data_IF_721184752431
#
_entry.id   IF_721184752431
#
_cell.length_a   1.000
_cell.length_b   1.000
_cell.length_c   1.000
_cell.angle_alpha   90.00
_cell.angle_beta   90.00
_cell.angle_gamma   90.00
#
_symmetry.space_group_name_H-M   'P 1'
#
loop_
_entity.id
_entity.type
_entity.pdbx_description
1 polymer ?
#
# COMPACT_ATOMS: atom_id res chain seq x y z
N UNK A 1 7.10 26.90 31.74
CA UNK A 1 7.48 25.48 31.37
C UNK A 1 7.19 24.11 31.33
N UNK A 2 7.89 23.12 31.05
CA UNK A 2 7.13 21.68 31.03
C UNK A 2 7.58 20.71 32.00
N UNK A 3 6.10 19.95 32.52
CA UNK A 3 6.58 19.36 33.57
C UNK A 3 6.63 17.61 33.15
N UNK A 4 7.84 16.85 33.07
CA UNK A 4 7.24 15.73 32.63
C UNK A 4 6.12 14.49 33.39
N UNK A 5 5.97 13.27 33.25
CA UNK A 5 5.03 12.17 33.94
C UNK A 5 5.98 12.14 34.99
N UNK A 6 5.00 11.85 36.24
CA UNK A 6 5.83 11.98 37.41
C UNK A 6 5.23 11.05 38.78
N UNK A 7 5.72 10.02 39.10
CA UNK A 7 5.07 9.25 40.60
C UNK A 7 5.41 10.17 41.55
N UNK A 8 5.39 11.52 41.86
CA UNK A 8 5.48 11.90 42.53
C UNK A 8 6.29 12.36 43.57
N UNK A 9 7.58 10.79 43.13
CA UNK A 9 8.41 11.07 44.26
C UNK A 9 9.54 11.85 43.83
N UNK A 10 9.49 12.45 42.39
CA UNK A 10 10.43 13.58 42.52
C UNK A 10 9.73 14.26 40.71
N UNK A 11 9.78 15.47 40.53
CA UNK A 11 8.67 16.25 39.46
C UNK A 11 10.31 16.89 38.79
N UNK A 12 10.02 16.67 37.46
CA UNK A 12 11.08 16.97 36.43
C UNK A 12 10.47 17.37 35.28
N UNK A 13 11.41 18.40 34.61
CA UNK A 13 10.52 19.11 33.47
C UNK A 13 11.74 19.88 32.91
N UNK A 14 11.27 20.84 32.10
CA UNK A 14 12.23 21.96 31.16
C UNK A 14 11.65 23.28 31.43
N UNK A 15 12.49 24.22 31.57
CA UNK A 15 12.12 26.01 31.53
C UNK A 15 13.32 26.47 30.75
N UNK A 16 13.50 27.92 31.09
CA UNK A 16 14.36 28.63 30.78
C UNK A 16 15.39 28.73 31.86
N UNK A 17 16.80 28.33 30.51
CA UNK A 17 17.88 27.80 31.63
C UNK A 17 18.10 29.24 32.45
N UNK A 18 18.51 28.95 34.34
CA UNK A 18 18.79 29.66 35.20
C UNK A 18 17.27 29.89 35.75
N UNK A 19 16.24 30.17 35.00
CA UNK A 19 15.02 30.43 35.44
C UNK A 19 14.80 29.49 36.99
N UNK A 20 14.10 30.55 38.06
CA UNK A 20 12.98 29.77 39.25
C UNK A 20 11.63 29.21 38.41
N UNK A 21 12.04 27.36 38.91
CA UNK A 21 10.31 27.10 38.56
C UNK A 21 9.54 26.90 40.03
N UNK A 22 8.25 27.57 40.05
CA UNK A 22 8.02 27.58 41.54
C UNK A 22 6.71 26.61 41.30
N UNK A 23 6.54 25.33 42.01
CA UNK A 23 5.77 24.53 41.92
C UNK A 23 4.40 24.57 43.12
N UNK A 24 3.22 24.70 42.55
CA UNK A 24 2.03 24.62 43.35
C UNK A 24 1.55 22.98 42.97
N UNK A 25 0.13 22.88 44.23
CA UNK A 25 -0.36 21.98 43.60
C UNK A 25 -1.36 22.65 43.14
N UNK A 26 -2.83 21.50 42.71
CA UNK A 26 -4.02 22.04 41.98
C UNK A 26 -4.71 22.86 42.23
N UNK A 27 -4.73 23.66 43.57
CA UNK A 27 -5.30 24.37 44.57
C UNK A 27 -4.46 25.32 44.99
N UNK A 28 -3.26 25.71 44.20
CA UNK A 28 -2.04 26.66 44.55
C UNK A 28 -1.74 26.82 45.75
N UNK A 29 -1.65 25.79 46.72
CA UNK A 29 -0.37 25.36 47.70
C UNK A 29 0.75 25.00 47.26
N UNK A 30 1.83 25.81 47.87
CA UNK A 30 3.31 25.53 47.44
C UNK A 30 3.26 24.16 47.89
N UNK A 31 3.97 23.46 46.86
CA UNK A 31 4.69 21.90 46.85
C UNK A 31 6.52 22.52 47.12
N UNK A 32 6.81 23.08 46.40
CA UNK A 32 8.38 23.99 46.53
C UNK A 32 8.77 24.82 45.51
N UNK A 33 9.95 24.86 45.56
CA UNK A 33 10.72 25.68 44.27
C UNK A 33 12.26 24.95 43.71
N UNK A 34 12.25 25.20 42.68
CA UNK A 34 13.64 24.87 42.16
C UNK A 34 14.34 25.85 40.96
N UNK A 35 15.51 25.75 40.46
CA UNK A 35 16.26 26.05 39.50
C UNK A 35 16.80 25.19 38.08
N UNK A 36 15.99 26.06 37.08
CA UNK A 36 16.72 25.03 35.58
C UNK A 36 18.11 25.20 35.44
N UNK A 37 18.53 24.23 35.70
CA UNK A 37 19.91 24.38 34.90
C UNK A 37 20.82 25.14 33.69
N UNK A 38 21.76 24.82 33.59
CA UNK A 38 22.48 25.83 31.92
C UNK A 38 21.79 25.23 30.78
N UNK A 39 21.32 24.26 30.94
CA UNK A 39 20.25 23.00 29.77
C UNK A 39 19.44 23.48 29.82
N UNK A 40 18.82 24.21 30.83
CA UNK A 40 17.31 24.16 30.73
C UNK A 40 16.19 23.41 31.35
N UNK A 41 17.02 22.08 32.17
CA UNK A 41 16.53 21.09 32.91
C UNK A 41 16.32 21.39 34.27
N UNK A 42 15.21 21.06 35.16
CA UNK A 42 14.87 21.40 36.40
C UNK A 42 14.37 20.05 36.86
N UNK A 43 14.55 19.56 38.40
CA UNK A 43 14.21 18.65 38.95
C UNK A 43 13.89 19.10 40.52
N UNK A 44 13.33 18.44 41.36
CA UNK A 44 12.69 18.81 42.27
C UNK A 44 12.12 17.64 43.12
N UNK A 45 12.27 17.35 44.74
CA UNK A 45 12.18 16.47 45.03
C UNK A 45 11.52 16.91 46.46
N UNK A 46 9.83 16.47 46.51
CA UNK A 46 9.40 16.72 47.95
C UNK A 46 9.47 16.31 48.73
N UNK A 47 9.51 17.08 50.01
CA UNK A 47 9.91 16.05 51.26
C UNK A 47 9.07 14.81 51.56
N UNK A 48 7.98 15.08 50.91
CA UNK A 48 7.21 13.63 51.02
C UNK A 48 6.57 13.41 49.31
N UNK A 49 6.63 11.99 48.78
CA UNK A 49 5.96 12.10 47.99
C UNK A 49 4.58 12.24 47.35
N UNK A 50 4.18 12.76 46.68
CA UNK A 50 2.91 13.30 46.11
C UNK A 50 1.94 12.14 45.94
N UNK A 51 0.82 12.56 46.28
CA UNK A 51 -0.23 11.60 46.62
C UNK A 51 -0.74 11.63 44.76
N UNK A 52 -0.76 10.19 44.03
CA UNK A 52 -1.93 9.96 43.02
C UNK A 52 -3.02 10.70 42.41
N UNK A 53 -2.63 11.47 41.51
CA UNK A 53 -3.82 12.31 41.26
C UNK A 53 -3.80 13.85 41.61
N UNK A 54 -2.92 13.99 42.26
CA UNK A 54 -2.34 15.06 42.59
C UNK A 54 -1.92 15.95 41.41
N UNK A 55 -2.48 17.06 40.95
CA UNK A 55 -2.46 18.09 40.14
C UNK A 55 -1.26 18.78 40.54
N UNK A 56 -0.20 18.97 39.65
CA UNK A 56 1.11 19.94 40.10
C UNK A 56 1.06 20.74 38.98
N UNK A 57 1.39 22.10 39.09
CA UNK A 57 1.54 23.24 38.31
C UNK A 57 2.89 23.89 38.68
N UNK A 58 3.31 24.45 37.51
CA UNK A 58 4.72 24.85 37.34
C UNK A 58 5.03 26.36 36.25
N UNK A 59 5.73 27.29 37.39
CA UNK A 59 5.34 28.46 37.02
C UNK A 59 7.32 28.74 36.32
N UNK A 60 7.67 29.54 35.67
CA UNK A 60 8.95 30.07 35.68
C UNK A 60 9.22 31.09 35.93
N UNK A 61 10.15 31.77 36.69
CA UNK A 61 10.50 33.24 37.00
C UNK A 61 11.61 33.49 36.51
N UNK A 62 12.02 34.62 35.58
CA UNK A 62 13.45 34.94 35.40
C UNK A 62 13.90 35.19 36.82
N UNK A 63 15.52 35.82 36.39
CA UNK A 63 16.15 36.88 36.82
C UNK A 63 15.54 37.99 37.28
N UNK A 64 14.65 38.65 36.65
CA UNK A 64 14.05 40.24 36.45
C UNK A 64 13.16 39.95 37.14
N UNK A 65 12.20 38.77 37.34
CA UNK A 65 11.17 38.51 38.36
C UNK A 65 9.59 38.44 37.61
N UNK A 66 9.85 38.39 36.29
CA UNK A 66 8.40 38.07 35.02
C UNK A 66 8.49 36.66 34.83
N UNK A 67 7.45 36.33 35.11
CA UNK A 67 6.94 34.84 34.90
C UNK A 67 6.14 34.51 33.39
N UNK A 68 6.79 32.97 33.28
CA UNK A 68 6.04 32.52 32.00
C UNK A 68 4.83 31.98 32.12
N UNK A 69 4.04 31.40 30.93
CA UNK A 69 3.12 30.66 31.42
C UNK A 69 3.06 29.21 31.94
N UNK A 70 2.07 28.92 32.64
CA UNK A 70 1.85 28.08 33.47
C UNK A 70 1.94 26.59 32.74
N UNK A 71 2.87 25.40 33.41
CA UNK A 71 2.77 24.07 32.70
C UNK A 71 2.02 23.50 34.08
N UNK A 72 1.08 22.25 33.58
CA UNK A 72 0.21 21.16 34.42
C UNK A 72 0.65 20.22 34.09
N UNK A 73 0.31 19.31 35.11
CA UNK A 73 0.98 18.05 35.30
C UNK A 73 -0.13 17.21 36.09
N UNK A 74 -0.30 16.11 35.98
CA UNK A 74 -1.25 14.70 37.47
C UNK A 74 -0.37 14.07 37.82
N UNK A 75 0.06 13.81 38.76
CA UNK A 75 0.86 12.44 39.71
C UNK A 75 0.12 11.42 39.44
N UNK A 76 0.83 10.29 38.58
CA UNK A 76 0.79 9.06 38.07
C UNK A 76 1.43 8.37 39.34
N UNK A 77 1.02 7.78 40.71
CA UNK A 77 2.00 7.13 41.33
C UNK A 77 1.06 5.54 41.26
N UNK A 78 0.00 5.23 40.12
CA UNK A 78 -0.07 3.56 40.11
C UNK A 78 0.68 2.92 39.38
N UNK A 79 1.23 2.06 39.74
CA UNK A 79 2.24 1.12 38.82
C UNK A 79 1.35 0.48 37.83
N UNK A 80 2.05 0.03 36.83
CA UNK A 80 1.01 -1.22 35.62
C UNK A 80 1.36 -2.29 36.29
N UNK A 81 -0.01 -3.12 36.02
CA UNK A 81 0.21 -4.49 36.56
C UNK A 81 1.04 -5.04 36.04
N UNK A 82 1.45 -6.64 36.53
CA UNK A 82 1.95 -7.18 36.71
C UNK A 82 2.10 -7.77 35.10
N UNK A 83 3.43 -7.71 34.32
CA UNK A 83 3.33 -8.25 33.00
C UNK A 83 3.69 -9.85 33.15
N UNK A 84 2.21 -10.26 31.27
CA UNK A 84 2.59 -11.53 31.30
C UNK A 84 3.81 -11.79 30.61
N UNK A 85 4.33 -12.79 30.66
CA UNK A 85 5.25 -13.41 29.94
C UNK A 85 5.01 -14.90 29.29
N UNK A 86 5.82 -15.37 28.31
CA UNK A 86 5.33 -16.52 27.78
C UNK A 86 6.45 -17.42 27.63
N UNK A 87 6.20 -18.93 27.74
CA UNK A 87 7.31 -19.60 27.59
C UNK A 87 7.84 -19.73 26.47
N UNK A 88 9.53 -19.52 26.79
CA UNK A 88 10.78 -19.31 25.95
C UNK A 88 11.56 -20.10 25.81
N UNK A 89 11.91 -20.76 24.60
CA UNK A 89 13.24 -21.50 24.42
C UNK A 89 14.44 -20.61 24.58
N UNK A 90 14.27 -19.30 24.92
CA UNK A 90 15.36 -18.30 25.18
C UNK A 90 15.88 -17.86 23.34
N UNK A 91 15.11 -18.21 22.81
CA UNK A 91 15.44 -17.28 20.90
C UNK A 91 14.59 -15.68 21.44
N UNK A 92 13.31 -16.01 21.90
CA UNK A 92 12.64 -14.75 21.67
C UNK A 92 11.32 -15.11 23.30
N UNK A 93 11.61 -13.53 23.81
CA UNK A 93 10.73 -13.61 25.24
C UNK A 93 10.01 -12.16 24.56
N UNK A 94 8.06 -13.39 24.52
CA UNK A 94 6.97 -12.06 24.46
C UNK A 94 6.28 -12.23 25.31
N UNK A 95 5.42 -11.44 25.28
CA UNK A 95 3.95 -11.49 26.53
C UNK A 95 3.28 -10.37 26.17
N UNK A 96 2.93 -9.92 27.43
CA UNK A 96 1.54 -8.64 27.30
C UNK A 96 1.98 -8.00 28.30
N UNK A 97 2.09 -6.55 28.44
CA UNK A 97 2.12 -5.63 29.42
C UNK A 97 1.34 -4.28 29.26
N UNK A 98 1.13 -2.96 29.81
CA UNK A 98 0.18 -1.85 29.75
C UNK A 98 0.94 -1.25 28.54
N UNK A 99 -0.13 -1.03 27.83
CA UNK A 99 0.40 -0.43 26.25
C UNK A 99 0.80 0.93 26.07
N UNK A 100 2.10 1.01 25.86
CA UNK A 100 3.42 2.08 25.77
C UNK A 100 4.15 2.25 26.93
N UNK A 101 3.71 1.19 28.06
CA UNK A 101 5.05 0.88 29.19
C UNK A 101 6.20 0.26 28.53
N UNK A 102 7.40 0.60 29.06
CA UNK A 102 9.36 0.10 28.65
C UNK A 102 9.12 -1.29 29.92
N UNK A 103 9.11 -2.23 28.99
CA UNK A 103 9.60 -3.49 29.64
C UNK A 103 10.79 -4.05 29.46
N UNK A 104 11.33 -4.35 31.10
CA UNK A 104 12.65 -4.36 31.65
C UNK A 104 12.45 -5.86 31.58
N UNK A 105 13.76 -6.42 31.52
CA UNK A 105 14.02 -7.99 31.33
C UNK A 105 15.37 -7.90 32.47
N UNK A 106 15.32 -8.78 33.18
CA UNK A 106 16.55 -9.17 33.67
C UNK A 106 16.84 -10.86 33.74
N UNK A 107 18.26 -11.17 34.71
CA UNK A 107 18.00 -12.55 34.72
C UNK A 107 17.73 -12.77 36.40
N UNK A 108 17.86 -14.24 36.89
CA UNK A 108 17.58 -14.46 38.23
C UNK A 108 18.65 -13.79 39.00
N UNK A 109 19.04 -13.39 38.70
CA UNK A 109 20.50 -12.47 39.43
C UNK A 109 20.13 -10.52 39.52
N UNK A 110 19.46 -10.59 38.96
CA UNK A 110 19.02 -9.04 38.22
C UNK A 110 20.09 -8.32 37.77
N UNK A 111 21.01 -9.12 36.97
CA UNK A 111 21.48 -8.35 35.84
C UNK A 111 20.40 -8.10 34.65
N UNK A 112 20.91 -7.28 33.43
CA UNK A 112 19.88 -6.49 32.60
C UNK A 112 20.01 -7.83 31.56
N UNK A 113 19.07 -8.18 30.79
CA UNK A 113 19.32 -9.00 29.68
C UNK A 113 18.79 -8.19 28.67
N UNK A 114 17.32 -7.24 28.93
CA UNK A 114 17.43 -5.44 27.67
C UNK A 114 16.17 -5.32 27.95
N UNK A 115 15.72 -5.00 27.53
CA UNK A 115 14.36 -3.36 27.00
C UNK A 115 13.47 -3.67 26.13
N UNK A 116 11.85 -3.41 25.75
CA UNK A 116 11.20 -3.01 24.73
C UNK A 116 10.17 -2.27 25.24
N UNK A 117 9.39 -2.23 24.33
CA UNK A 117 8.01 -1.85 24.77
C UNK A 117 6.94 -2.03 24.10
N UNK A 118 6.23 -1.68 25.25
CA UNK A 118 4.49 -2.79 24.99
C UNK A 118 3.88 -1.90 23.53
N UNK A 119 3.59 -2.31 22.52
CA UNK A 119 2.60 -1.53 21.41
C UNK A 119 1.34 -1.13 21.99
N UNK A 120 0.76 -0.56 21.14
CA UNK A 120 -0.81 0.19 21.27
C UNK A 120 -1.25 -0.73 21.85
N UNK A 121 -1.49 -2.48 21.70
CA UNK A 121 -2.30 -3.33 21.96
C UNK A 121 -1.78 -4.10 23.36
N UNK A 122 -0.73 -3.46 24.08
CA UNK A 122 -0.15 -4.41 25.02
C UNK A 122 0.88 -5.03 24.73
N UNK A 123 1.03 -5.78 23.71
CA UNK A 123 2.30 -6.77 23.24
C UNK A 123 3.52 -6.14 23.35
N UNK A 124 4.31 -7.01 23.71
CA UNK A 124 5.72 -6.79 23.82
C UNK A 124 6.81 -7.74 22.97
N UNK A 125 7.89 -7.84 22.69
CA UNK A 125 8.87 -9.17 21.84
C UNK A 125 10.08 -8.36 22.38
N UNK A 126 10.86 -9.49 22.71
CA UNK A 126 12.44 -9.08 23.04
C UNK A 126 13.37 -9.84 22.48
N UNK A 127 14.40 -10.03 21.52
CA UNK A 127 15.05 -10.93 20.91
C UNK A 127 16.57 -10.42 21.61
N UNK A 128 17.18 -11.49 22.60
CA UNK A 128 18.41 -11.57 23.05
C UNK A 128 19.42 -11.65 21.90
N UNK A 129 20.70 -10.89 21.88
CA UNK A 129 21.65 -10.56 20.81
C UNK A 129 22.46 -12.14 21.34
N UNK A 130 22.05 -13.30 22.16
CA UNK A 130 22.27 -14.65 21.76
C UNK A 130 21.18 -14.99 22.60
N UNK A 131 20.86 -16.73 22.00
CA UNK A 131 19.87 -17.65 22.75
C UNK A 131 20.31 -17.73 24.58
N UNK A 132 19.30 -17.60 25.02
CA UNK A 132 19.37 -17.40 26.62
C UNK A 132 19.83 -19.15 26.70
N UNK A 133 20.70 -19.53 27.93
CA UNK A 133 20.69 -20.97 28.20
C UNK A 133 19.36 -21.16 28.90
N UNK A 134 19.07 -22.85 28.71
CA UNK A 134 18.06 -23.54 29.21
C UNK A 134 18.06 -23.46 30.69
N UNK A 135 17.15 -23.16 31.35
CA UNK A 135 16.89 -22.60 33.24
C UNK A 135 17.68 -21.39 33.01
N UNK A 136 18.27 -20.43 32.40
CA UNK A 136 17.96 -19.47 32.85
C UNK A 136 16.17 -19.10 33.47
N UNK A 137 16.27 -18.36 34.16
CA UNK A 137 15.20 -17.41 35.30
C UNK A 137 15.39 -16.12 34.37
N UNK A 138 14.35 -15.39 34.06
CA UNK A 138 13.97 -13.98 33.43
C UNK A 138 12.96 -13.60 34.07
N UNK A 139 13.22 -12.02 34.87
CA UNK A 139 12.31 -11.77 35.55
C UNK A 139 11.88 -10.17 34.69
N UNK A 140 10.57 -9.86 34.26
CA UNK A 140 10.21 -8.88 33.99
C UNK A 140 9.55 -7.88 34.62
N UNK A 141 9.82 -7.15 33.97
CA UNK A 141 8.89 -5.59 35.06
C UNK A 141 8.63 -4.78 33.98
N UNK A 142 7.04 -3.96 34.05
CA UNK A 142 6.70 -3.18 33.06
C UNK A 142 7.14 -1.64 33.63
N UNK A 143 7.25 -0.69 33.32
CA UNK A 143 7.19 1.01 33.92
C UNK A 143 6.55 1.47 32.84
N UNK A 144 5.39 2.60 33.49
CA UNK A 144 5.29 3.41 32.60
C UNK A 144 5.73 4.70 32.46
N UNK A 145 5.50 5.61 31.80
CA UNK A 145 5.76 7.11 31.73
C UNK A 145 6.06 7.93 32.92
N UNK A 146 5.13 7.54 34.00
CA UNK A 146 5.54 8.28 35.53
C UNK A 146 6.52 8.01 36.13
N UNK A 147 7.47 6.32 35.84
CA UNK A 147 8.29 5.57 36.55
C UNK A 147 7.84 4.84 37.17
N UNK A 148 6.93 4.37 37.53
CA UNK A 148 6.10 3.53 38.46
C UNK A 148 6.37 2.39 38.34
N UNK A 149 6.68 0.90 38.19
CA UNK A 149 7.45 -0.27 37.76
C UNK A 149 6.25 -1.42 38.40
N UNK A 150 5.99 -2.27 38.01
CA UNK A 150 5.18 -3.32 38.17
C UNK A 150 6.04 -4.30 39.45
N UNK A 151 4.92 -5.08 39.84
CA UNK A 151 5.44 -6.23 40.15
C UNK A 151 6.43 -7.24 38.86
N UNK A 152 7.42 -8.11 39.52
CA UNK A 152 8.07 -9.27 38.18
C UNK A 152 6.82 -10.29 38.09
N UNK A 153 6.75 -9.99 37.22
CA UNK A 153 6.43 -11.72 35.98
C UNK A 153 7.76 -12.71 35.97
N UNK A 154 7.60 -13.95 36.47
CA UNK A 154 9.57 -14.93 36.07
C UNK A 154 8.47 -15.84 35.06
N UNK A 155 9.72 -16.13 34.30
CA UNK A 155 9.71 -17.53 33.43
C UNK A 155 11.00 -17.99 33.58
N UNK A 156 11.24 -19.54 33.51
CA UNK A 156 12.11 -19.74 32.91
C UNK A 156 12.43 -20.48 31.36
N UNK A 157 13.78 -20.27 31.24
CA UNK A 157 14.13 -20.43 29.38
C UNK A 157 13.92 -21.99 29.48
N UNK A 158 13.24 -22.39 28.81
CA UNK A 158 13.25 -24.06 28.40
C UNK A 158 13.83 -24.32 26.50
N UNK A 159 14.74 -24.71 26.36
CA UNK A 159 15.25 -24.44 25.26
C UNK A 159 15.26 -26.13 24.46
N UNK A 160 14.06 -26.83 25.16
CA UNK A 160 13.18 -27.65 25.01
C UNK A 160 12.09 -27.48 24.72
N UNK A 161 11.37 -26.23 24.92
CA UNK A 161 9.83 -25.62 24.35
C UNK A 161 10.34 -26.10 22.71
N UNK A 162 9.14 -26.14 22.08
CA UNK A 162 9.00 -26.16 20.85
C UNK A 162 9.00 -25.09 20.34
N UNK A 163 9.28 -24.78 18.97
CA UNK A 163 9.17 -23.21 18.26
C UNK A 163 7.62 -23.24 18.29
N UNK A 164 7.31 -22.02 18.48
CA UNK A 164 5.85 -21.83 17.75
C UNK A 164 5.50 -22.22 16.62
N UNK A 165 4.65 -23.09 16.08
CA UNK A 165 4.22 -23.10 14.61
C UNK A 165 3.70 -22.04 13.51
N UNK A 166 4.41 -22.06 12.38
CA UNK A 166 3.89 -21.65 11.86
C UNK A 166 2.81 -21.91 10.58
N UNK A 167 1.70 -21.38 10.84
CA UNK A 167 0.52 -22.08 9.88
C UNK A 167 0.12 -21.03 9.24
N UNK A 168 -0.01 -21.97 7.69
CA UNK A 168 -0.55 -21.24 6.40
C UNK A 168 -1.69 -20.82 6.41
N UNK A 169 -2.15 -19.30 5.61
CA UNK A 169 -3.67 -19.18 5.45
C UNK A 169 -4.40 -20.08 5.46
N UNK A 170 -5.75 -20.21 5.61
CA UNK A 170 -6.45 -21.30 4.79
C UNK A 170 -8.08 -20.96 5.21
N UNK A 171 -8.66 -21.41 4.26
CA UNK A 171 -10.32 -21.57 3.63
C UNK A 171 -11.05 -22.53 5.11
N UNK A 172 -10.52 -23.38 5.80
CA UNK A 172 -10.93 -24.29 6.65
C UNK A 172 -11.22 -25.63 5.93
N UNK A 173 -10.98 -26.02 4.89
CA UNK A 173 -10.61 -27.14 4.23
C UNK A 173 -9.56 -27.68 4.99
N UNK A 174 -8.25 -27.40 4.90
CA UNK A 174 -6.89 -27.86 5.02
C UNK A 174 -6.69 -26.89 6.03
N UNK A 175 -5.98 -27.07 6.99
CA UNK A 175 -5.07 -26.55 7.95
C UNK A 175 -3.69 -26.94 8.02
N UNK A 176 -2.35 -26.21 7.52
CA UNK A 176 -1.47 -26.76 7.12
C UNK A 176 -0.36 -25.49 7.31
N UNK A 177 1.35 -26.32 7.80
CA UNK A 177 2.26 -25.37 7.89
C UNK A 177 3.56 -26.06 8.29
N UNK A 178 4.34 -25.39 9.24
CA UNK A 178 5.40 -25.94 10.05
C UNK A 178 5.98 -25.90 11.02
N UNK A 179 6.64 -26.56 11.71
CA UNK A 179 6.80 -27.01 13.17
C UNK A 179 8.48 -27.71 12.89
N UNK A 180 8.31 -27.83 14.56
CA UNK A 180 9.82 -28.89 14.64
C UNK A 180 9.54 -30.05 14.41
N UNK A 181 10.29 -30.76 14.12
CA UNK A 181 10.00 -32.44 13.10
C UNK A 181 9.59 -33.18 14.35
N UNK A 182 8.78 -34.14 14.25
CA UNK A 182 8.15 -34.91 15.25
C UNK A 182 7.11 -34.76 15.89
N UNK A 183 7.42 -32.53 16.31
CA UNK A 183 6.27 -32.40 17.20
C UNK A 183 5.07 -32.70 16.76
N UNK A 184 3.53 -32.95 17.80
CA UNK A 184 2.39 -33.05 17.86
C UNK A 184 1.54 -31.97 17.72
N UNK A 185 1.04 -31.61 16.97
CA UNK A 185 0.16 -30.42 16.48
C UNK A 185 -0.60 -30.31 16.76
N UNK A 186 -1.35 -29.60 18.23
CA UNK A 186 -2.94 -29.55 18.38
C UNK A 186 -3.47 -28.67 17.54
N UNK A 187 -5.05 -28.75 18.01
CA UNK A 187 -5.67 -27.84 16.79
C UNK A 187 -6.93 -27.44 17.75
N UNK A 188 -7.54 -26.60 17.91
CA UNK A 188 -8.19 -26.34 18.41
C UNK A 188 -9.10 -24.69 18.34
N UNK A 189 -10.25 -24.58 18.45
CA UNK A 189 -11.27 -23.64 18.15
C UNK A 189 -10.41 -22.34 18.70
N UNK A 190 -11.07 -21.14 18.81
CA UNK A 190 -10.57 -19.75 19.78
C UNK A 190 -11.62 -20.06 21.30
N UNK A 191 -12.26 -20.93 21.35
CA UNK A 191 -12.65 -21.07 22.54
C UNK A 191 -11.64 -22.39 23.33
N UNK A 192 -11.31 -23.02 22.70
CA UNK A 192 -10.11 -24.12 23.14
C UNK A 192 -11.04 -25.51 23.03
N UNK A 193 -11.74 -25.64 22.04
CA UNK A 193 -12.01 -26.80 21.76
C UNK A 193 -11.55 -27.60 20.84
N UNK A 194 -11.63 -29.04 21.29
CA UNK A 194 -10.58 -29.81 20.24
C UNK A 194 -11.20 -29.69 18.55
N UNK A 195 -10.16 -29.33 17.45
CA UNK A 195 -10.67 -29.68 16.16
C UNK A 195 -9.80 -30.74 15.71
N UNK A 196 -8.32 -31.11 16.07
CA UNK A 196 -7.67 -32.24 15.77
C UNK A 196 -6.28 -32.18 16.36
N UNK A 197 -5.62 -33.37 15.87
CA UNK A 197 -4.09 -33.10 15.93
C UNK A 197 -3.43 -33.79 14.76
N UNK A 198 -1.95 -33.85 14.37
CA UNK A 198 -0.94 -34.51 13.31
C UNK A 198 0.09 -33.91 13.79
N UNK A 199 1.31 -34.97 13.72
CA UNK A 199 2.34 -34.83 13.54
C UNK A 199 2.98 -34.09 12.96
N UNK A 200 4.41 -33.25 13.06
CA UNK A 200 5.04 -32.40 12.27
C UNK A 200 5.84 -33.94 11.65
N UNK A 201 6.30 -33.83 10.07
CA UNK A 201 7.26 -34.78 9.29
C UNK A 201 8.35 -34.73 9.80
N UNK A 202 9.50 -35.13 9.44
CA UNK A 202 11.04 -35.35 9.53
C UNK A 202 11.76 -33.94 8.43
N UNK A 203 10.74 -32.93 7.80
CA UNK A 203 11.01 -31.92 7.32
C UNK A 203 9.98 -31.02 8.15
N UNK A 204 9.79 -31.49 9.25
CA UNK A 204 8.42 -30.09 9.81
C UNK A 204 7.38 -29.83 9.11
N UNK A 205 6.92 -30.10 8.41
CA UNK A 205 5.76 -29.85 7.36
C UNK A 205 4.54 -30.86 8.32
N UNK A 206 3.61 -30.12 8.74
CA UNK A 206 2.32 -30.83 8.93
C UNK A 206 1.27 -30.26 7.86
N UNK A 207 -0.09 -31.18 8.17
CA UNK A 207 -1.34 -30.57 7.50
C UNK A 207 -2.25 -31.50 7.83
N UNK A 208 -3.36 -30.86 8.38
CA UNK A 208 -4.77 -31.56 8.90
C UNK A 208 -5.91 -31.31 8.03
N UNK A 209 -6.83 -32.03 7.80
CA UNK A 209 -8.60 -31.76 7.49
C UNK A 209 -9.46 -32.14 8.19
N UNK A 210 -9.77 -30.71 8.79
CA UNK A 210 -11.09 -31.33 9.23
C UNK A 210 -12.33 -32.22 8.29
N UNK A 211 -12.93 -33.19 9.68
CA UNK A 211 -14.01 -34.25 9.27
C UNK A 211 -15.02 -33.44 8.42
N UNK A 212 -15.26 -31.86 8.57
CA UNK A 212 -16.23 -31.09 8.54
C UNK A 212 -15.11 -29.92 7.77
N UNK A 213 -15.26 -29.09 6.89
CA UNK A 213 -14.43 -27.62 6.62
C UNK A 213 -15.07 -26.25 8.14
N UNK A 214 -14.14 -25.93 8.15
CA UNK A 214 -14.39 -25.02 9.22
C UNK A 214 -14.63 -23.32 8.88
N UNK A 215 -15.88 -23.22 9.20
CA UNK A 215 -16.44 -22.04 8.65
C UNK A 215 -15.71 -20.83 8.60
N UNK A 216 -16.16 -19.67 7.82
CA UNK A 216 -15.44 -18.17 7.53
C UNK A 216 -15.82 -18.00 8.98
N UNK A 217 -14.62 -16.99 9.32
CA UNK A 217 -14.21 -16.58 10.69
C UNK A 217 -14.09 -17.26 11.70
N UNK A 218 -14.24 -18.30 11.55
CA UNK A 218 -13.34 -19.73 12.82
C UNK A 218 -11.98 -19.18 13.35
N UNK A 219 -12.23 -18.71 14.55
CA UNK A 219 -10.34 -18.51 15.20
C UNK A 219 -10.15 -19.90 15.47
N UNK A 220 -8.99 -20.03 15.10
CA UNK A 220 -8.14 -21.45 15.25
C UNK A 220 -6.55 -20.93 15.58
N UNK A 221 -6.72 -21.83 16.69
CA UNK A 221 -5.77 -22.02 17.99
C UNK A 221 -4.56 -22.86 17.80
N UNK A 222 -3.13 -23.23 17.64
CA UNK A 222 -2.29 -23.88 16.71
C UNK A 222 -1.06 -24.07 18.06
N UNK A 223 -0.69 -25.29 18.74
CA UNK A 223 -0.34 -25.24 19.33
C UNK A 223 0.96 -26.47 19.04
N UNK A 224 2.15 -26.64 19.47
CA UNK A 224 3.36 -27.50 18.42
C UNK A 224 3.76 -28.31 20.27
N UNK A 225 3.30 -29.18 20.37
CA UNK A 225 4.00 -30.12 21.49
C UNK A 225 4.86 -30.79 21.41
N UNK A 226 6.41 -31.12 21.96
CA UNK A 226 7.01 -32.06 22.25
C UNK A 226 6.74 -33.41 22.78
N UNK A 227 7.67 -34.07 22.35
CA UNK A 227 7.84 -35.63 22.74
C UNK A 227 7.63 -35.44 24.30
N UNK A 228 8.44 -34.38 25.16
CA UNK A 228 8.67 -34.18 26.24
C UNK A 228 7.24 -33.86 26.94
N UNK A 229 6.51 -33.96 26.17
CA UNK A 229 4.82 -33.28 26.58
C UNK A 229 5.17 -31.40 26.78
N UNK A 230 5.85 -31.10 26.38
CA UNK A 230 6.12 -29.49 26.42
C UNK A 230 5.41 -28.97 25.52
N UNK A 231 4.86 -27.49 25.56
CA UNK A 231 3.50 -27.00 24.67
C UNK A 231 4.43 -25.59 24.10
N UNK A 232 4.23 -25.42 22.94
CA UNK A 232 4.86 -24.34 22.15
C UNK A 232 3.73 -23.33 23.06
N UNK A 233 4.40 -21.54 22.99
CA UNK A 233 2.94 -21.11 22.88
C UNK A 233 2.28 -21.26 21.73
N UNK A 234 0.79 -20.65 21.37
CA UNK A 234 0.21 -20.97 20.12
C UNK A 234 0.10 -19.92 19.10
N UNK A 235 -0.07 -20.87 17.96
CA UNK A 235 0.18 -19.57 16.87
C UNK A 235 -2.12 -19.53 16.90
N UNK A 236 -2.56 -18.37 16.32
CA UNK A 236 -3.22 -17.85 16.32
C UNK A 236 -4.06 -17.60 14.37
N UNK A 237 -4.66 -18.09 13.83
CA UNK A 237 -5.24 -17.81 12.66
C UNK A 237 -6.48 -17.59 12.58
N UNK A 238 -6.85 -16.97 11.29
CA UNK A 238 -8.46 -16.93 11.37
C UNK A 238 -8.93 -17.73 10.10
N UNK A 239 -9.74 -18.24 9.78
CA UNK A 239 -10.29 -19.26 8.90
C UNK A 239 -10.70 -18.10 7.50
N UNK A 240 -10.13 -17.56 6.73
CA UNK A 240 -11.01 -17.32 5.31
C UNK A 240 -11.71 -17.84 4.47
N UNK A 241 -12.90 -17.83 4.59
CA UNK A 241 -13.69 -18.54 3.82
C UNK A 241 -14.32 -18.24 2.51
N UNK A 242 -13.97 -16.57 2.13
CA UNK A 242 -14.70 -15.66 1.55
C UNK A 242 -13.78 -15.86 0.64
N UNK A 243 -14.24 -16.24 -0.82
CA UNK A 243 -13.61 -16.10 -2.50
C UNK A 243 -13.55 -14.56 -2.96
N UNK A 244 -12.12 -14.73 -3.48
CA UNK A 244 -12.06 -12.84 -3.79
C UNK A 244 -13.26 -12.95 -5.33
N UNK A 245 -13.53 -11.37 -5.19
CA UNK A 245 -14.01 -11.25 -6.88
C UNK A 245 -13.53 -11.81 -7.72
N UNK A 246 -14.05 -12.08 -9.15
CA UNK A 246 -13.61 -12.33 -10.32
C UNK A 246 -12.42 -11.30 -11.02
N UNK A 247 -11.55 -11.66 -11.27
CA UNK A 247 -10.41 -10.78 -11.43
C UNK A 247 -11.06 -9.90 -12.71
N UNK A 248 -10.32 -8.81 -13.34
CA UNK A 248 -10.77 -7.93 -14.45
C UNK A 248 -9.24 -8.27 -15.07
N UNK A 249 -9.85 -8.59 -16.51
CA UNK A 249 -8.70 -9.20 -17.48
C UNK A 249 -8.89 -7.32 -18.85
N UNK A 250 -8.04 -7.00 -18.63
CA UNK A 250 -7.52 -5.87 -19.62
C UNK A 250 -7.84 -6.21 -21.17
N UNK A 251 -7.96 -5.53 -22.48
CA UNK A 251 -7.93 -5.89 -23.52
C UNK A 251 -6.40 -6.29 -24.05
N UNK A 252 -6.45 -7.46 -24.50
CA UNK A 252 -4.59 -7.85 -24.66
C UNK A 252 -4.33 -8.21 -26.11
N UNK A 253 -3.32 -7.49 -26.90
CA UNK A 253 -2.66 -8.37 -28.13
C UNK A 253 -2.24 -9.49 -27.83
N UNK A 254 -1.70 -10.18 -26.74
CA UNK A 254 -0.91 -11.56 -26.25
C UNK A 254 0.06 -11.49 -26.54
N UNK A 255 0.48 -10.34 -25.94
CA UNK A 255 2.00 -10.01 -26.07
C UNK A 255 2.11 -9.91 -24.16
N UNK A 256 1.21 -8.91 -23.84
CA UNK A 256 1.35 -9.11 -21.94
C UNK A 256 -0.47 -8.81 -22.28
N UNK A 257 -0.96 -9.66 -20.75
CA UNK A 257 -2.00 -9.81 -20.28
C UNK A 257 -1.97 -9.26 -18.85
N UNK A 258 -3.08 -8.17 -18.65
CA UNK A 258 -3.16 -7.64 -17.28
C UNK A 258 -4.07 -6.92 -16.58
N UNK A 259 -4.37 -6.77 -15.57
CA UNK A 259 -5.86 -6.26 -15.38
C UNK A 259 -5.55 -5.89 -13.62
N UNK A 260 -6.99 -6.63 -13.03
CA UNK A 260 -7.13 -6.01 -11.77
C UNK A 260 -7.57 -7.13 -10.77
N UNK A 261 -7.25 -7.77 -9.83
CA UNK A 261 -7.94 -8.53 -8.39
C UNK A 261 -7.55 -8.16 -7.45
N UNK A 262 -7.91 -9.02 -6.26
CA UNK A 262 -8.17 -8.60 -5.07
C UNK A 262 -6.44 -8.50 -4.83
N UNK A 263 -6.25 -7.59 -4.07
CA UNK A 263 -4.72 -7.58 -3.12
C UNK A 263 -3.75 -8.72 -3.25
N UNK A 264 -2.63 -9.66 -3.17
CA UNK A 264 -2.02 -10.19 -3.10
C UNK A 264 -2.86 -11.45 -3.55
N UNK A 265 -3.99 -11.73 -4.43
CA UNK A 265 -4.54 -12.85 -5.21
C UNK A 265 -3.33 -13.47 -6.10
N UNK A 266 -3.62 -14.62 -6.15
CA UNK A 266 -3.04 -15.07 -7.48
C UNK A 266 -3.74 -15.54 -8.47
N UNK A 267 -3.75 -14.26 -9.45
CA UNK A 267 -4.41 -14.90 -11.03
C UNK A 267 -3.59 -15.80 -11.92
N UNK A 268 -4.89 -17.06 -11.67
CA UNK A 268 -4.48 -18.02 -12.86
C UNK A 268 -5.16 -18.02 -13.97
N UNK A 269 -4.29 -18.00 -14.74
CA UNK A 269 -4.78 -18.09 -16.48
C UNK A 269 -4.41 -19.38 -16.99
N UNK A 270 -5.74 -19.38 -17.88
CA UNK A 270 -5.70 -20.50 -18.81
C UNK A 270 -6.55 -20.25 -19.83
N UNK A 271 -6.23 -21.48 -20.91
CA UNK A 271 -7.35 -20.98 -22.77
C UNK A 271 -8.26 -21.59 -22.42
N UNK A 272 -9.20 -21.36 -23.60
CA UNK A 272 -10.47 -21.76 -23.78
C UNK A 272 -10.78 -23.11 -23.58
N UNK A 273 -9.46 -24.03 -23.84
CA UNK A 273 -9.79 -25.40 -23.69
C UNK A 273 -9.53 -25.48 -21.87
N UNK A 274 -8.84 -24.87 -21.02
CA UNK A 274 -8.50 -25.00 -19.55
C UNK A 274 -6.98 -25.58 -19.80
N UNK A 275 -6.30 -25.52 -20.71
CA UNK A 275 -4.74 -25.48 -20.67
C UNK A 275 -4.40 -24.19 -19.71
N UNK A 276 -3.25 -24.62 -19.25
CA UNK A 276 -2.76 -23.68 -18.10
C UNK A 276 -1.81 -22.72 -19.32
N UNK A 277 -2.11 -21.74 -19.28
CA UNK A 277 -1.25 -19.98 -20.05
C UNK A 277 -0.12 -19.53 -18.48
N UNK A 278 -0.69 -19.53 -17.67
CA UNK A 278 0.22 -19.70 -16.68
C UNK A 278 -0.29 -18.77 -15.26
N UNK A 279 0.29 -17.69 -14.43
CA UNK A 279 -0.31 -16.57 -13.23
C UNK A 279 0.57 -15.76 -13.04
N UNK A 280 0.20 -15.16 -11.93
CA UNK A 280 0.46 -13.87 -11.95
C UNK A 280 -0.15 -13.25 -10.41
N UNK A 281 1.16 -13.00 -9.37
CA UNK A 281 -0.03 -12.10 -8.31
C UNK A 281 -0.20 -10.73 -8.46
N UNK A 282 -1.36 -10.37 -8.24
CA UNK A 282 -2.09 -9.26 -7.98
C UNK A 282 -1.26 -8.29 -6.78
N UNK A 283 -0.63 -7.25 -6.93
CA UNK A 283 0.34 -6.21 -6.07
C UNK A 283 -0.81 -5.54 -4.72
N UNK A 284 -0.21 -4.63 -4.17
CA UNK A 284 -0.68 -4.00 -2.96
C UNK A 284 -1.71 -2.91 -3.81
N UNK A 285 -2.06 -2.89 -5.06
CA UNK A 285 -3.49 -1.63 -5.48
C UNK A 285 -4.00 -2.78 -6.34
N UNK A 286 -3.68 -4.04 -6.58
CA UNK A 286 -4.50 -4.87 -6.99
C UNK A 286 -4.54 -5.02 -8.31
N UNK A 287 -3.57 -4.40 -8.68
CA UNK A 287 -2.80 -4.67 -10.46
C UNK A 287 -2.03 -5.89 -10.55
N UNK A 288 -2.27 -6.56 -11.46
CA UNK A 288 -1.34 -7.91 -12.19
C UNK A 288 -0.79 -7.49 -13.32
N UNK A 289 0.07 -8.25 -13.51
CA UNK A 289 0.81 -9.01 -15.47
C UNK A 289 1.08 -9.98 -15.47
N UNK A 290 0.98 -10.42 -16.70
CA UNK A 290 1.67 -11.51 -17.15
C UNK A 290 2.32 -11.42 -18.78
N UNK A 291 3.00 -11.96 -18.62
CA UNK A 291 3.93 -11.94 -20.01
C UNK A 291 3.98 -13.10 -20.19
N UNK A 292 3.49 -13.74 -21.44
CA UNK A 292 3.56 -15.31 -22.00
C UNK A 292 4.69 -15.28 -22.66
N UNK A 293 5.83 -16.92 -22.52
CA UNK A 293 7.02 -16.65 -22.87
C UNK A 293 7.09 -16.88 -24.71
N UNK A 294 5.54 -17.06 -25.37
CA UNK A 294 5.36 -17.03 -26.71
C UNK A 294 4.11 -16.29 -26.61
N UNK A 295 4.28 -15.04 -27.61
CA UNK A 295 2.83 -14.32 -28.06
C UNK A 295 1.17 -15.24 -28.13
N UNK A 296 0.21 -15.01 -26.96
CA UNK A 296 -0.82 -15.52 -27.69
C UNK A 296 -1.72 -15.15 -29.07
N UNK A 297 -2.28 -16.18 -29.78
CA UNK A 297 -2.69 -15.65 -31.27
C UNK A 297 -3.29 -15.05 -30.70
N UNK A 298 -4.21 -14.29 -32.30
CA UNK A 298 -5.57 -13.62 -32.67
C UNK A 298 -6.64 -14.99 -32.27
N UNK A 299 -7.65 -14.60 -31.82
CA UNK A 299 -8.64 -15.52 -31.06
C UNK A 299 -8.64 -16.04 -29.69
N UNK A 300 -7.14 -16.33 -29.42
CA UNK A 300 -7.23 -17.02 -27.97
C UNK A 300 -7.95 -16.72 -26.71
N UNK A 301 -9.43 -17.46 -26.74
CA UNK A 301 -9.88 -17.05 -25.33
C UNK A 301 -8.66 -17.08 -24.22
N UNK A 302 -8.77 -15.94 -22.82
CA UNK A 302 -8.40 -16.32 -21.62
C UNK A 302 -9.32 -16.31 -20.69
N UNK A 303 -9.04 -16.75 -19.64
CA UNK A 303 -10.09 -17.63 -18.57
C UNK A 303 -8.74 -16.92 -17.58
N UNK A 304 -9.55 -16.38 -16.57
CA UNK A 304 -9.08 -16.12 -15.47
C UNK A 304 -9.80 -16.21 -14.14
N UNK A 305 -8.82 -16.95 -12.98
CA UNK A 305 -9.40 -16.54 -11.96
C UNK A 305 -8.88 -16.62 -10.53
N UNK A 306 -8.94 -15.36 -9.94
CA UNK A 306 -8.27 -15.01 -8.58
C UNK A 306 -8.49 -16.07 -7.50
N UNK A 307 -7.50 -16.63 -6.88
CA UNK A 307 -7.07 -17.07 -5.54
C UNK A 307 -6.39 -15.96 -4.73
N UNK A 308 -7.01 -16.47 -3.09
CA UNK A 308 -6.31 -15.75 -2.35
C UNK A 308 -5.99 -16.23 -1.88
N UNK A 309 -4.81 -15.83 -0.59
CA UNK A 309 -3.56 -16.52 -0.15
C UNK A 309 -4.39 -18.27 1.11
N UNK A 310 -5.72 -18.20 1.31
CA UNK A 310 -6.40 -19.17 1.23
C UNK A 310 -6.58 -20.27 0.69
N UNK A 311 -7.07 -20.04 -0.33
CA UNK A 311 -7.06 -20.97 -1.75
C UNK A 311 -8.67 -20.84 -1.87
N UNK A 312 -9.42 -19.66 -1.18
CA UNK A 312 -10.64 -19.51 -2.26
C UNK A 312 -10.29 -19.18 -3.53
N UNK A 313 -11.34 -19.36 -4.24
CA UNK A 313 -11.19 -19.19 -5.98
C UNK A 313 -12.15 -18.30 -6.09
N UNK A 314 -11.99 -17.35 -7.18
CA UNK A 314 -12.94 -16.51 -7.41
C UNK A 314 -13.61 -17.27 -8.80
N UNK A 315 -15.22 -16.86 -9.32
CA UNK A 315 -15.52 -16.72 -10.21
C UNK A 315 -14.50 -16.42 -11.61
N UNK A 316 -14.82 -17.23 -12.70
CA UNK A 316 -14.08 -16.58 -14.02
C UNK A 316 -14.25 -15.68 -14.71
N UNK A 317 -13.27 -14.78 -15.29
CA UNK A 317 -13.52 -13.93 -16.02
C UNK A 317 -12.59 -14.21 -17.62
N UNK A 318 -13.17 -13.43 -18.18
CA UNK A 318 -12.64 -14.19 -19.48
C UNK A 318 -12.51 -12.69 -20.82
N UNK A 319 -11.55 -13.32 -21.47
CA UNK A 319 -11.37 -12.04 -22.94
C UNK A 319 -10.82 -13.04 -23.68
N UNK A 320 -11.03 -12.40 -25.18
CA UNK A 320 -9.96 -12.94 -26.16
C UNK A 320 -8.90 -11.83 -26.87
N UNK A 321 -7.90 -12.68 -26.87
CA UNK A 321 -6.97 -11.78 -27.86
C UNK A 321 -7.04 -11.26 -29.46
N UNK A 322 -6.92 -10.16 -29.09
CA UNK A 322 -7.05 -9.29 -30.49
C UNK A 322 -5.77 -8.38 -30.99
N UNK A 323 -5.08 -9.69 -31.89
CA UNK A 323 -3.52 -9.16 -32.77
C UNK A 323 -3.83 -8.60 -33.84
N UNK A 324 -4.79 -8.10 -34.30
CA UNK A 324 -5.33 -7.72 -35.60
C UNK A 324 -4.96 -5.90 -35.41
N UNK A 325 -4.07 -5.87 -35.74
CA UNK A 325 -3.69 -4.04 -35.53
C UNK A 325 -5.20 -3.35 -36.61
N UNK A 326 -5.51 -2.12 -35.77
CA UNK A 326 -6.21 -1.24 -36.75
C UNK A 326 -5.59 -0.81 -38.57
N UNK A 327 -6.41 -0.51 -39.10
CA UNK A 327 -6.03 0.07 -40.64
C UNK A 327 -5.30 1.49 -39.92
N UNK A 328 -4.57 1.52 -41.13
CA UNK A 328 -4.16 3.03 -41.08
C UNK A 328 -4.89 4.44 -41.20
N UNK A 329 -4.61 5.31 -40.04
CA UNK A 329 -5.83 6.21 -40.14
C UNK A 329 -5.43 7.49 -41.27
N UNK A 330 -6.26 7.84 -41.44
CA UNK A 330 -6.70 9.16 -42.06
C UNK A 330 -6.19 10.37 -41.72
N UNK A 331 -5.09 10.97 -42.39
CA UNK A 331 -5.44 12.59 -41.50
C UNK A 331 -5.80 13.34 -42.98
N UNK A 332 -6.66 14.33 -42.60
CA UNK A 332 -7.53 15.59 -43.45
C UNK A 332 -6.42 16.57 -44.11
N UNK A 333 -6.16 17.30 -45.03
CA UNK A 333 -5.72 18.78 -45.03
C UNK A 333 -6.00 19.50 -43.98
N UNK A 334 -4.60 20.11 -43.53
CA UNK A 334 -4.25 20.38 -42.58
C UNK A 334 -3.45 22.08 -42.64
N UNK A 335 -3.83 23.08 -41.95
CA UNK A 335 -3.30 24.17 -42.27
C UNK A 335 -2.40 24.72 -40.78
N UNK A 336 -2.35 23.25 -39.39
CA UNK A 336 -1.87 23.68 -38.69
C UNK A 336 -2.05 23.45 -37.64
N UNK A 337 -3.73 24.15 -37.84
CA UNK A 337 -4.37 24.93 -36.34
C UNK A 337 -5.16 23.60 -35.56
N UNK A 338 -5.64 22.92 -36.57
CA UNK A 338 -6.27 21.74 -36.16
C UNK A 338 -5.72 20.36 -37.21
N UNK A 339 -5.68 19.31 -36.82
CA UNK A 339 -5.47 18.27 -37.12
C UNK A 339 -6.43 16.91 -37.35
N UNK A 340 -7.16 16.82 -38.10
CA UNK A 340 -8.21 15.78 -38.16
C UNK A 340 -8.23 14.66 -39.39
N UNK A 341 -9.06 13.46 -38.89
CA UNK A 341 -9.22 12.88 -39.78
C UNK A 341 -10.20 11.17 -39.21
N UNK A 342 -9.69 10.40 -39.81
CA UNK A 342 -10.79 9.31 -39.59
C UNK A 342 -9.54 7.99 -38.94
N UNK A 343 -10.16 7.49 -38.30
CA UNK A 343 -9.52 5.62 -37.61
C UNK A 343 -10.58 4.86 -37.33
N UNK A 344 -10.33 3.59 -36.70
CA UNK A 344 -11.10 2.53 -35.96
C UNK A 344 -11.80 3.68 -35.13
N UNK A 345 -12.77 3.44 -34.85
CA UNK A 345 -13.58 3.70 -33.60
C UNK A 345 -13.29 3.23 -32.33
N UNK A 346 -13.18 4.52 -31.58
CA UNK A 346 -12.34 3.69 -30.53
C UNK A 346 -11.07 4.07 -30.23
N UNK A 347 -10.20 3.39 -31.58
CA UNK A 347 -8.73 3.66 -31.72
C UNK A 347 -8.19 4.97 -30.82
N UNK A 348 -6.86 4.90 -30.54
CA UNK A 348 -6.14 6.42 -30.03
C UNK A 348 -5.64 6.64 -30.99
N UNK A 349 -5.33 7.91 -31.93
CA UNK A 349 -4.69 8.45 -32.95
C UNK A 349 -3.30 9.09 -32.17
N UNK A 350 -2.53 8.45 -32.58
CA UNK A 350 -0.97 9.18 -31.49
C UNK A 350 -0.46 9.99 -33.07
N UNK A 351 -0.28 11.02 -32.78
CA UNK A 351 0.41 12.28 -33.84
C UNK A 351 1.91 12.39 -33.37
N UNK A 352 3.21 12.66 -33.98
CA UNK A 352 4.09 13.07 -34.30
C UNK A 352 4.61 13.86 -35.25
N UNK A 353 5.93 14.42 -34.83
CA UNK A 353 6.38 15.11 -36.21
C UNK A 353 7.08 14.17 -36.82
N UNK A 354 7.63 14.99 -38.30
CA UNK A 354 8.47 13.95 -39.45
C UNK A 354 9.84 13.43 -38.53
N UNK A 355 10.50 13.82 -37.32
CA UNK A 355 11.22 13.37 -36.30
C UNK A 355 11.56 12.47 -35.24
N UNK A 356 9.69 12.13 -35.35
CA UNK A 356 9.15 11.32 -33.84
C UNK A 356 9.20 11.93 -32.86
N UNK A 357 9.18 13.33 -32.60
CA UNK A 357 9.29 13.95 -31.13
C UNK A 357 7.55 14.12 -31.66
N UNK A 358 6.48 13.56 -30.31
CA UNK A 358 5.09 13.26 -29.91
C UNK A 358 4.33 15.03 -30.25
N UNK A 359 3.63 15.12 -30.87
CA UNK A 359 2.52 16.45 -31.06
C UNK A 359 1.29 15.84 -29.79
N UNK A 360 0.78 14.98 -29.97
CA UNK A 360 0.00 14.91 -28.81
C UNK A 360 -1.04 13.59 -29.14
N UNK A 361 -2.12 13.03 -28.71
CA UNK A 361 -3.14 12.12 -28.90
C UNK A 361 -4.59 12.41 -29.02
N UNK A 362 -5.27 11.41 -29.42
CA UNK A 362 -6.89 12.07 -28.95
C UNK A 362 -7.62 10.73 -29.70
N UNK A 363 -8.55 10.20 -29.23
CA UNK A 363 -9.25 9.10 -29.59
C UNK A 363 -10.30 9.03 -30.57
N UNK A 364 -10.58 8.37 -31.39
CA UNK A 364 -11.43 8.46 -32.99
C UNK A 364 -13.13 8.24 -31.59
N UNK A 365 -13.72 8.99 -32.05
CA UNK A 365 -15.27 8.73 -31.57
C UNK A 365 -16.23 7.65 -32.08
N UNK A 366 -17.25 7.32 -31.54
CA UNK A 366 -17.75 5.80 -32.06
C UNK A 366 -17.89 5.69 -33.87
N UNK A 367 -18.22 6.96 -34.53
CA UNK A 367 -18.15 7.29 -35.84
C UNK A 367 -16.25 7.41 -36.64
N UNK A 368 -15.11 6.74 -35.81
CA UNK A 368 -14.13 6.89 -36.03
C UNK A 368 -13.77 8.10 -36.44
N UNK A 369 -14.14 9.19 -36.48
CA UNK A 369 -13.68 10.37 -36.96
C UNK A 369 -12.60 11.03 -35.55
N UNK A 370 -11.63 11.62 -35.77
CA UNK A 370 -10.66 12.63 -34.76
C UNK A 370 -10.46 13.48 -35.16
N UNK A 371 -10.29 14.65 -34.10
CA UNK A 371 -9.56 15.85 -34.23
C UNK A 371 -8.92 16.01 -32.96
N UNK A 372 -7.56 17.37 -33.43
CA UNK A 372 -6.82 17.33 -32.26
C UNK A 372 -6.46 18.83 -32.82
N UNK A 373 -5.97 19.88 -31.28
CA UNK A 373 -5.91 21.18 -31.93
C UNK A 373 -4.59 20.71 -30.92
N UNK A 374 -3.15 21.32 -31.65
CA UNK A 374 -1.84 21.76 -31.03
C UNK A 374 -2.18 22.81 -30.27
N UNK A 375 -1.44 23.05 -29.03
CA UNK A 375 -1.29 23.99 -27.78
C UNK A 375 -0.70 25.23 -28.95
N UNK A 376 0.27 24.81 -29.88
CA UNK A 376 0.21 25.97 -30.68
C UNK A 376 0.23 25.72 -32.14
N UNK A 377 0.05 26.38 -33.18
CA UNK A 377 -0.57 26.14 -34.69
C UNK A 377 0.93 25.40 -35.22
N UNK A 378 0.68 24.01 -36.15
CA UNK A 378 1.94 24.03 -36.45
C UNK A 378 2.63 24.29 -37.36
N UNK A 379 3.94 24.65 -38.41
CA UNK A 379 4.66 25.77 -38.80
C UNK A 379 3.96 25.12 -40.77
N UNK A 380 3.98 25.69 -41.58
CA UNK A 380 4.15 25.12 -43.31
C UNK A 380 5.11 24.23 -43.05
N UNK A 381 4.68 23.39 -43.85
CA UNK A 381 5.88 22.07 -43.97
C UNK A 381 6.71 21.45 -42.67
N UNK A 382 5.56 21.44 -41.88
CA UNK A 382 5.98 20.71 -40.55
C UNK A 382 5.22 19.01 -41.29
N UNK A 383 5.90 18.17 -41.49
CA UNK A 383 5.04 16.72 -41.06
C UNK A 383 4.82 15.73 -40.07
N UNK A 384 3.31 15.48 -40.25
CA UNK A 384 2.86 14.94 -39.35
C UNK A 384 2.12 13.66 -39.75
N UNK A 385 2.93 12.60 -38.48
CA UNK A 385 2.53 10.97 -39.07
C UNK A 385 1.53 10.56 -37.61
N UNK A 386 0.99 10.06 -38.28
CA UNK A 386 -0.03 9.46 -37.18
C UNK A 386 -0.41 8.00 -37.34
N UNK A 387 -0.57 7.60 -35.99
CA UNK A 387 -0.74 5.98 -35.73
C UNK A 387 -1.83 5.84 -35.15
N UNK A 388 -2.42 4.49 -35.52
CA UNK A 388 -3.68 4.34 -35.09
C UNK A 388 -3.23 3.19 -34.20
N UNK A 389 -3.77 3.07 -32.55
CA UNK A 389 -3.37 1.98 -31.54
C UNK A 389 -4.87 1.44 -30.96
N UNK A 390 -5.16 0.55 -30.87
CA UNK A 390 -6.75 -0.32 -30.82
C UNK A 390 -6.77 -0.31 -29.22
N UNK A 391 -7.60 -0.87 -28.92
CA UNK A 391 -7.74 -0.71 -26.90
C UNK A 391 -6.96 -2.29 -26.29
N UNK A 392 -6.33 -2.70 -27.53
CA UNK A 392 -5.51 -4.58 -27.29
C UNK A 392 -4.10 -4.09 -27.13
N UNK A 393 -3.73 -2.70 -27.85
CA UNK A 393 -2.36 -2.50 -27.99
C UNK A 393 -2.13 -2.40 -29.30
N UNK A 394 -2.71 -2.81 -30.41
CA UNK A 394 -1.99 -3.01 -31.37
C UNK A 394 -1.73 -2.02 -31.85
N UNK A 395 -0.58 -1.81 -33.15
CA UNK A 395 -0.26 -0.32 -33.48
C UNK A 395 -0.59 -0.68 -35.31
N UNK A 396 -1.48 0.23 -36.03
CA UNK A 396 -1.21 0.39 -37.20
C UNK A 396 0.22 0.46 -37.83
N UNK A 397 -0.05 0.41 -39.27
CA UNK A 397 1.28 1.59 -40.16
C UNK A 397 0.86 2.39 -39.85
N UNK A 398 1.84 3.39 -39.34
CA UNK A 398 1.93 4.83 -39.63
C UNK A 398 1.73 5.94 -41.54
N UNK A 399 0.61 6.85 -41.31
CA UNK A 399 0.21 7.56 -42.30
C UNK A 399 0.79 9.07 -42.05
N UNK A 400 1.12 9.89 -42.82
CA UNK A 400 1.99 11.35 -43.21
C UNK A 400 1.24 12.07 -43.95
N UNK A 401 0.92 13.05 -43.64
CA UNK A 401 0.35 14.23 -44.00
C UNK A 401 1.46 15.59 -43.71
N UNK A 402 1.54 16.76 -44.47
CA UNK A 402 2.12 17.71 -44.35
C UNK A 402 1.54 19.17 -44.35
N UNK A 403 1.41 19.92 -43.50
CA UNK A 403 0.97 20.90 -43.02
C UNK A 403 1.33 22.02 -43.99
N UNK A 404 -0.09 22.58 -44.83
CA UNK A 404 -0.11 23.72 -45.21
C UNK A 404 -1.02 25.01 -45.01
N UNK A 405 -0.41 25.58 -44.66
CA UNK A 405 -0.39 26.98 -43.95
C UNK A 405 -0.74 27.92 -44.72
N UNK A 406 -0.12 27.92 -46.03
CA UNK A 406 0.13 29.16 -47.20
C UNK A 406 -1.18 29.30 -47.42
N UNK A 407 -1.71 30.97 -47.55
CA UNK A 407 -3.12 31.03 -48.38
C UNK A 407 -2.62 30.99 -50.35
N UNK A 408 -3.74 30.53 -50.80
CA UNK A 408 -3.24 30.31 -51.91
C UNK A 408 -3.21 31.69 -53.32
N UNK A 409 -2.24 31.80 -53.82
CA UNK A 409 -1.91 33.27 -54.92
C UNK A 409 -3.31 33.64 -55.26
N UNK A 410 -3.62 34.64 -55.23
CA UNK A 410 -4.96 35.71 -55.92
C UNK A 410 -5.06 35.19 -57.27
N UNK A 411 -5.96 34.78 -57.74
CA UNK A 411 -6.47 34.18 -58.74
C UNK A 411 -6.44 35.48 -59.61
N UNK A 412 -6.25 34.83 -61.22
CA UNK A 412 -6.02 36.00 -61.81
C UNK A 412 -7.40 35.87 -63.08
N UNK A 413 -8.31 36.87 -63.06
CA UNK A 413 -9.66 36.77 -63.31
C UNK A 413 -9.00 37.47 -65.38
N UNK A 414 -9.68 36.31 -66.04
CA UNK A 414 -9.33 37.41 -67.42
C UNK A 414 -10.99 38.14 -68.34
N UNK A 415 -10.10 39.07 -68.36
CA UNK A 415 -10.93 39.75 -69.43
C UNK A 415 -12.73 39.72 -69.71
N UNK A 416 -13.76 39.80 -69.50
CA UNK A 416 -15.15 39.29 -69.69
C UNK A 416 -16.00 40.16 -70.13
N UNK A 417 -16.86 39.39 -70.99
CA UNK A 417 -18.07 40.27 -71.41
C UNK A 417 -19.15 39.86 -70.94
N UNK A 418 -19.36 39.37 -69.67
CA UNK A 418 -20.22 39.18 -68.39
C UNK A 418 -21.12 37.53 -68.93
N UNK A 419 -20.83 37.07 -70.14
CA UNK A 419 -21.37 35.72 -70.14
C UNK A 419 -20.73 35.10 -69.87
N UNK A 420 -19.15 34.63 -70.04
CA UNK A 420 -18.60 33.89 -68.80
C UNK A 420 -17.19 34.37 -68.11
N UNK A 421 -17.11 33.98 -67.40
CA UNK A 421 -15.86 34.33 -66.46
C UNK A 421 -14.87 33.41 -66.22
N UNK A 422 -13.62 33.36 -66.12
CA UNK A 422 -12.67 33.01 -66.63
C UNK A 422 -11.59 33.63 -66.22
N UNK A 423 -10.64 32.28 -65.92
CA UNK A 423 -9.14 32.91 -65.26
C UNK A 423 -8.18 31.36 -64.70
N UNK A 424 -7.36 31.88 -63.88
CA UNK A 424 -6.17 30.87 -63.46
C UNK A 424 -6.18 31.25 -62.23
N UNK A 425 -6.27 30.18 -61.47
CA UNK A 425 -5.84 29.93 -59.67
C UNK A 425 -5.23 28.62 -59.30
N UNK A 426 -4.95 28.94 -58.17
CA UNK A 426 -3.83 27.44 -57.58
C UNK A 426 -4.82 26.70 -58.15
N UNK A 427 -4.01 25.30 -58.22
CA UNK A 427 -4.86 23.92 -58.86
C UNK A 427 -5.54 23.03 -57.42
N UNK A 428 -6.89 23.10 -57.48
CA UNK A 428 -7.49 22.22 -56.69
C UNK A 428 -8.20 23.63 -55.44
N UNK A 429 -7.90 24.92 -55.37
CA UNK A 429 -8.47 25.75 -54.82
C UNK A 429 -9.76 26.37 -55.13
N UNK A 430 -10.36 26.46 -54.45
CA UNK A 430 -11.64 27.25 -54.72
C UNK A 430 -11.99 28.70 -55.05
N UNK A 431 -12.36 28.92 -56.02
CA UNK A 431 -12.12 30.55 -56.60
C UNK A 431 -13.88 30.74 -55.92
N UNK A 432 -13.88 32.12 -55.48
CA UNK A 432 -15.33 32.80 -54.72
C UNK A 432 -15.61 33.53 -55.89
N UNK A 433 -16.14 33.94 -56.49
CA UNK A 433 -16.55 35.15 -56.98
C UNK A 433 -17.87 36.09 -56.30
N UNK A 434 -17.76 36.94 -56.24
CA UNK A 434 -18.43 38.08 -56.26
C UNK A 434 -18.51 39.69 -56.93
N UNK A 435 -19.66 40.09 -56.58
CA UNK A 435 -19.93 41.58 -57.61
C UNK A 435 -18.94 42.46 -56.90
N UNK A 436 -18.95 43.28 -57.34
CA UNK A 436 -18.18 45.13 -56.49
C UNK A 436 -19.02 45.77 -54.91
N UNK A 437 -19.56 44.77 -54.89
CA UNK A 437 -20.44 45.78 -53.12
C UNK A 437 -20.10 44.04 -52.70
N UNK A 438 -19.71 42.81 -53.07
CA UNK A 438 -19.33 41.57 -52.09
C UNK A 438 -20.82 40.57 -52.04
N UNK A 439 -21.09 40.86 -52.90
CA UNK A 439 -22.53 40.04 -53.28
C UNK A 439 -22.50 38.47 -53.85
N UNK A 440 -22.33 37.37 -53.40
CA UNK A 440 -22.01 35.95 -54.62
C UNK A 440 -22.60 36.24 -55.81
N UNK A 441 -21.24 35.68 -56.83
CA UNK A 441 -21.95 35.43 -57.92
C UNK A 441 -21.93 33.88 -58.37
N UNK A 442 -20.86 33.38 -57.58
CA UNK A 442 -21.01 31.47 -57.83
C UNK A 442 -19.27 31.05 -57.08
N UNK A 443 -19.21 30.05 -57.39
CA UNK A 443 -17.73 29.56 -56.84
C UNK A 443 -17.45 28.30 -58.29
N UNK A 444 -16.46 27.91 -58.21
CA UNK A 444 -15.22 27.54 -59.24
C UNK A 444 -13.96 26.26 -58.27
N UNK A 445 -14.14 25.40 -58.51
CA UNK A 445 -12.76 24.75 -58.04
C UNK A 445 -12.08 24.37 -59.31
#
# INVERSE_FOLDING_TARGET
PVIDPSNGTTISGTAEAGAKVILTDGNGNPIGETTADGSGNWTFTPATPLANGTGVNAVAQDPAGNTGPQGSATVDAVAPNTPVVNPSNGNLLNGTAEPGSTVTLTDGNGNPIGQTTADGSGNWSFTPGSQLPNGTVVNVTASDAAGNTSLPATTTVDSSLPSIPQVDPSNGSVISGTADAGNTIIITDGNGNPIGQVTADGSGNWSFTPGIPLPDGTVVNVVARSPSNVDSAPAVITVDGVAPAAPVIDPSNGTEISGTAEAGATVILTDGGGNPIGQATADGSGNWTFTPSTPLANGTVINAVAQDPAGNTSGPASVTVDAIAPPAPVINPSNGVVISGTAEAGATVILTDGNGNPIGQVTADGSGNWAFTPATPLANGTVINALAQDAAGNNSSPTSATVDSLAPAAPVIDPSNGSVIAGTAEAGATVILTDGNGNPIGQVT
#
